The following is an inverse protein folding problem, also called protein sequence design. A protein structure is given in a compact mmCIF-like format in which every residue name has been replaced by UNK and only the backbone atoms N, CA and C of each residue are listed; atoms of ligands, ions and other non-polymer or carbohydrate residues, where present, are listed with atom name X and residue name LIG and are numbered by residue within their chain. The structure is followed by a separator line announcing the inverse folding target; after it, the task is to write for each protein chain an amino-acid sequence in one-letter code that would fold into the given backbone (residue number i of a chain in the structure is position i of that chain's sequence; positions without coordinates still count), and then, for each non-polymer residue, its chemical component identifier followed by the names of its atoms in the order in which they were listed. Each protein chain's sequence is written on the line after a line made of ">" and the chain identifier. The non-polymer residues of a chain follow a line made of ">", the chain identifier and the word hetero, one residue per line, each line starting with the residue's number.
data_IF_350643933627
#
_entry.id   IF_350643933627
#
_cell.length_a   1.000
_cell.length_b   1.000
_cell.length_c   1.000
_cell.angle_alpha   90.00
_cell.angle_beta   90.00
_cell.angle_gamma   90.00
#
_symmetry.space_group_name_H-M   'P 1'
#
loop_
_entity.id
_entity.type
_entity.pdbx_description
1 polymer ?
#
# COMPACT_ATOMS: atom_id res chain seq x y z
N UNK A 1 -21.90 9.95 10.45
CA UNK A 1 -20.53 10.32 10.85
C UNK A 1 -19.80 11.56 10.24
N UNK A 2 -19.81 13.02 10.78
CA UNK A 2 -19.37 13.66 10.03
C UNK A 2 -18.00 13.99 9.50
N UNK A 3 -17.05 12.84 10.32
CA UNK A 3 -15.84 12.64 9.48
C UNK A 3 -16.03 11.35 8.41
N UNK A 4 -16.71 10.84 7.98
CA UNK A 4 -16.54 10.30 6.68
C UNK A 4 -17.00 11.87 5.59
N UNK A 5 -18.26 12.25 5.91
CA UNK A 5 -18.61 13.23 5.03
C UNK A 5 -17.24 14.43 4.33
N UNK A 6 -16.20 14.96 5.14
CA UNK A 6 -15.28 15.32 4.99
C UNK A 6 -13.76 14.85 4.66
N UNK A 7 -14.16 13.84 4.72
CA UNK A 7 -12.73 12.75 4.12
C UNK A 7 -13.43 12.42 2.50
N UNK A 8 -14.64 12.05 2.20
CA UNK A 8 -15.19 12.19 0.44
C UNK A 8 -14.91 13.04 -0.01
N UNK A 9 -15.12 14.54 0.99
CA UNK A 9 -15.32 15.36 0.05
C UNK A 9 -14.24 16.25 -0.38
N UNK A 10 -12.79 15.78 -0.07
CA UNK A 10 -11.85 15.93 -0.41
C UNK A 10 -10.88 15.69 -1.90
N UNK A 11 -12.01 14.00 -2.33
CA UNK A 11 -12.19 13.30 -3.73
C UNK A 11 -13.15 13.93 -4.40
N UNK A 12 -14.42 14.46 -4.13
CA UNK A 12 -14.79 15.08 -5.16
C UNK A 12 -14.89 16.24 -5.64
N UNK A 13 -13.91 16.98 -4.86
CA UNK A 13 -13.65 18.69 -5.78
C UNK A 13 -12.17 18.43 -6.55
N UNK A 14 -12.04 19.18 -7.31
CA UNK A 14 -11.66 18.86 -9.04
C UNK A 14 -9.94 19.08 -9.02
N UNK A 15 -9.81 18.80 -8.18
CA UNK A 15 -8.11 19.76 -7.66
C UNK A 15 -6.74 18.91 -7.84
N UNK A 16 -7.50 17.40 -8.26
CA UNK A 16 -6.28 16.16 -8.90
C UNK A 16 -6.29 16.28 -10.17
N UNK A 17 -4.93 16.94 -10.46
CA UNK A 17 -4.28 17.30 -11.68
C UNK A 17 -4.01 15.70 -12.37
N UNK A 18 -3.98 14.81 -12.00
CA UNK A 18 -3.15 13.51 -12.35
C UNK A 18 -4.17 12.14 -11.53
N UNK A 19 -4.18 11.16 -11.84
CA UNK A 19 -4.64 9.79 -11.43
C UNK A 19 -3.30 9.76 -10.29
N UNK A 20 -2.31 9.72 -10.85
CA UNK A 20 -1.30 9.46 -9.60
C UNK A 20 -1.42 10.29 -8.30
N UNK A 21 -1.61 11.58 -8.34
CA UNK A 21 -1.65 12.42 -7.02
C UNK A 21 -3.28 11.70 -6.68
N UNK A 22 -4.29 11.79 -6.68
CA UNK A 22 -5.39 11.22 -6.73
C UNK A 22 -5.01 10.12 -5.99
N UNK A 23 -4.79 9.00 -6.54
CA UNK A 23 -4.30 7.63 -5.93
C UNK A 23 -3.54 7.74 -4.78
N UNK A 24 -2.17 8.92 -4.26
CA UNK A 24 -1.26 8.94 -3.57
C UNK A 24 -2.06 9.26 -2.92
N UNK A 25 -2.81 10.54 -2.62
CA UNK A 25 -3.60 10.96 -1.78
C UNK A 25 -4.59 10.22 -1.18
N UNK A 26 -5.19 9.39 -2.00
CA UNK A 26 -6.41 8.27 -1.73
C UNK A 26 -5.83 7.45 -0.45
N UNK A 27 -4.60 6.80 -0.91
CA UNK A 27 -3.80 5.86 0.12
C UNK A 27 -3.60 6.51 1.14
N UNK A 28 -2.94 7.51 1.18
CA UNK A 28 -2.29 8.18 2.26
C UNK A 28 -3.34 8.34 3.40
N UNK A 29 -4.79 8.93 2.83
CA UNK A 29 -5.85 9.31 3.94
C UNK A 29 -5.91 7.54 4.46
N UNK A 30 -6.23 6.85 3.31
CA UNK A 30 -6.92 5.33 3.99
C UNK A 30 -5.71 5.13 5.38
N UNK A 31 -4.30 5.24 4.81
CA UNK A 31 -3.37 4.52 6.11
C UNK A 31 -3.46 5.57 7.30
N UNK A 32 -4.14 6.52 7.07
CA UNK A 32 -4.21 7.74 8.36
C UNK A 32 -5.52 7.52 9.16
N UNK A 33 -6.18 6.85 8.02
CA UNK A 33 -7.70 6.45 9.37
C UNK A 33 -7.09 5.30 9.58
N UNK A 34 -6.61 4.24 9.41
CA UNK A 34 -5.99 3.35 9.66
C UNK A 34 -5.37 2.92 10.72
N UNK A 35 -4.74 4.40 11.37
CA UNK A 35 -3.53 4.45 12.18
C UNK A 35 -2.46 4.04 11.78
N UNK A 36 -1.77 4.04 10.46
CA UNK A 36 -0.66 3.81 9.78
C UNK A 36 0.24 5.32 9.54
N UNK A 37 1.30 5.47 10.38
CA UNK A 37 1.88 6.63 10.14
C UNK A 37 3.27 6.72 9.38
N UNK A 38 3.52 5.32 9.29
CA UNK A 38 4.64 5.55 8.11
C UNK A 38 4.89 6.96 7.10
N UNK A 39 6.30 7.27 6.62
CA UNK A 39 6.49 8.16 5.73
C UNK A 39 6.32 7.83 4.26
N UNK A 40 5.37 8.51 3.68
CA UNK A 40 5.35 8.67 2.16
C UNK A 40 6.51 9.27 1.59
N UNK A 41 6.86 9.13 0.38
CA UNK A 41 8.19 9.86 -0.78
C UNK A 41 7.65 8.87 -1.94
N UNK A 42 7.57 10.57 -2.69
CA UNK A 42 7.10 10.09 -4.13
C UNK A 42 8.48 9.71 -4.77
N UNK A 43 8.53 8.66 -5.58
CA UNK A 43 9.52 8.14 -6.72
C UNK A 43 10.18 9.37 -7.34
N UNK A 44 9.40 10.07 -7.58
CA UNK A 44 9.70 11.27 -8.59
C UNK A 44 10.71 12.08 -8.07
N UNK A 45 10.24 12.24 -6.40
CA UNK A 45 11.31 13.48 -5.91
C UNK A 45 12.72 12.61 -5.72
N UNK A 46 13.18 11.49 -6.10
CA UNK A 46 14.30 10.89 -5.71
C UNK A 46 15.23 11.32 -6.76
N UNK A 47 14.79 12.00 -8.13
CA UNK A 47 15.65 11.85 -9.19
C UNK A 47 16.84 10.80 -9.30
N UNK A 48 16.00 9.54 -9.62
CA UNK A 48 16.50 8.13 -9.75
C UNK A 48 15.83 7.92 -11.33
N UNK A 49 17.18 7.81 -12.04
CA UNK A 49 17.09 7.24 -13.36
C UNK A 49 17.03 6.09 -13.54
N UNK A 50 17.35 4.97 -12.82
CA UNK A 50 17.39 3.72 -13.35
C UNK A 50 15.77 3.06 -13.17
N UNK A 51 15.25 2.21 -14.01
CA UNK A 51 14.46 1.07 -13.70
C UNK A 51 14.01 -0.06 -13.34
N UNK A 52 13.04 -0.64 -13.35
CA UNK A 52 12.40 -1.78 -13.01
C UNK A 52 12.87 -2.35 -11.41
N UNK A 53 13.62 -3.49 -11.76
CA UNK A 53 14.07 -4.02 -10.44
C UNK A 53 15.56 -2.87 -9.63
N UNK A 54 16.41 -2.13 -10.60
CA UNK A 54 17.57 -1.15 -10.29
C UNK A 54 16.84 0.10 -9.38
N UNK A 55 15.34 0.00 -9.86
CA UNK A 55 15.23 1.83 -9.39
C UNK A 55 14.41 1.04 -8.29
N UNK A 56 13.92 -0.13 -7.81
CA UNK A 56 13.74 -0.54 -6.61
C UNK A 56 14.73 -0.32 -5.55
N UNK A 57 16.15 -1.05 -6.01
CA UNK A 57 17.22 -1.60 -5.00
C UNK A 57 17.63 0.25 -5.12
N UNK A 58 18.12 1.55 -6.20
CA UNK A 58 18.40 2.62 -5.60
C UNK A 58 17.46 3.77 -4.85
N UNK A 59 15.81 2.91 -4.74
CA UNK A 59 15.25 3.67 -4.02
C UNK A 59 15.50 3.45 -2.35
N UNK A 60 15.88 2.32 -2.34
CA UNK A 60 16.14 1.50 -0.89
C UNK A 60 17.20 2.29 -0.69
N UNK A 61 18.28 2.20 -1.15
CA UNK A 61 19.37 2.23 -1.04
C UNK A 61 19.35 4.37 -0.39
N UNK A 62 18.76 5.01 -1.35
CA UNK A 62 18.51 6.48 -0.92
C UNK A 62 17.92 6.88 -0.01
N UNK A 63 17.06 5.92 0.62
CA UNK A 63 15.93 5.88 1.89
C UNK A 63 16.66 5.23 2.97
N UNK A 64 18.04 5.15 2.71
CA UNK A 64 18.20 4.12 3.59
C UNK A 64 17.68 2.61 4.74
N UNK A 65 17.31 2.73 3.63
CA UNK A 65 16.05 1.09 3.67
C UNK A 65 17.35 0.29 3.64
N UNK A 66 17.32 -0.78 4.41
CA UNK A 66 17.86 -2.13 4.55
C UNK A 66 16.85 -3.32 4.64
N UNK A 67 15.52 -3.49 4.11
CA UNK A 67 14.49 -4.49 3.51
C UNK A 67 13.67 -4.10 2.73
N UNK A 68 13.37 -4.34 1.21
CA UNK A 68 12.31 -4.06 0.38
C UNK A 68 11.40 -5.36 0.79
N UNK A 69 10.11 -4.46 0.72
CA UNK A 69 8.89 -5.69 0.70
C UNK A 69 8.37 -5.65 0.01
N UNK A 70 7.96 -7.02 -0.71
CA UNK A 70 7.49 -7.26 -2.32
C UNK A 70 6.32 -8.08 -1.98
N UNK A 71 5.59 -7.46 -3.23
CA UNK A 71 4.17 -8.96 -3.42
C UNK A 71 5.22 -10.17 -3.65
N UNK A 72 4.41 -11.51 -3.01
CA UNK A 72 4.56 -12.70 -3.81
C UNK A 72 4.24 -12.81 -5.61
N UNK A 73 3.69 -12.16 -6.21
CA UNK A 73 3.50 -12.20 -7.92
C UNK A 73 4.97 -11.20 -8.09
N UNK A 74 5.89 -10.86 -7.30
CA UNK A 74 7.02 -10.40 -8.14
C UNK A 74 8.10 -11.35 -8.44
N UNK A 75 7.84 -12.41 -7.57
CA UNK A 75 8.89 -13.51 -7.18
C UNK A 75 9.04 -14.39 -8.57
N UNK A 76 8.37 -14.02 -9.71
CA UNK A 76 8.92 -14.72 -10.95
C UNK A 76 9.95 -13.94 -11.46
N UNK A 77 10.08 -12.73 -11.25
CA UNK A 77 10.95 -11.67 -11.72
C UNK A 77 11.63 -10.92 -11.36
N UNK A 78 12.22 -11.36 -9.62
CA UNK A 78 12.98 -10.59 -8.60
C UNK A 78 14.15 -11.64 -8.60
N UNK A 79 15.26 -11.19 -8.46
CA UNK A 79 16.49 -11.78 -8.50
C UNK A 79 16.95 -11.10 -7.25
N UNK A 80 16.97 -12.60 -5.94
CA UNK A 80 17.65 -11.71 -4.40
C UNK A 80 18.67 -11.92 -4.74
N UNK A 81 19.95 -12.05 -5.30
CA UNK A 81 21.06 -11.86 -5.46
C UNK A 81 21.40 -10.20 -5.66
N UNK A 82 20.37 -9.99 -6.94
CA UNK A 82 20.56 -8.31 -6.42
C UNK A 82 20.37 -7.51 -5.40
N UNK A 83 19.25 -7.82 -4.72
CA UNK A 83 19.23 -7.26 -3.66
C UNK A 83 20.27 -7.19 -2.55
N UNK A 84 20.85 -8.75 -2.55
CA UNK A 84 22.06 -8.91 -1.38
C UNK A 84 23.37 -8.67 -1.54
N UNK A 85 23.40 -8.39 -2.81
CA UNK A 85 24.76 -7.76 -3.47
C UNK A 85 24.57 -5.51 -3.01
N UNK A 86 23.62 -5.64 -2.58
CA UNK A 86 23.43 -4.35 -2.54
C UNK A 86 23.07 -3.77 -0.94
N UNK A 87 23.11 -5.23 0.27
CA UNK A 87 22.66 -5.08 1.16
C UNK A 87 21.31 -4.98 1.98
N UNK A 88 20.75 -5.21 0.61
CA UNK A 88 19.22 -5.22 1.00
C UNK A 88 18.79 -6.43 1.34
N UNK A 89 17.79 -6.79 2.20
CA UNK A 89 17.16 -8.03 2.48
C UNK A 89 15.42 -7.78 1.00
N UNK A 90 15.16 -8.65 0.02
CA UNK A 90 13.98 -9.09 -0.23
C UNK A 90 13.33 -10.00 0.40
N UNK A 91 12.25 -9.68 0.63
CA UNK A 91 11.34 -10.30 1.71
C UNK A 91 9.80 -9.97 0.62
N UNK A 92 9.06 -11.22 0.85
CA UNK A 92 7.38 -10.95 0.53
C UNK A 92 6.93 -11.21 1.47
N UNK A 93 5.89 -9.82 1.63
CA UNK A 93 4.51 -10.41 1.85
C UNK A 93 3.72 -11.17 1.59
N UNK A 94 3.59 -12.49 2.45
CA UNK A 94 2.67 -13.10 2.85
C UNK A 94 1.26 -12.84 3.59
N UNK A 95 0.51 -11.73 2.98
CA UNK A 95 -0.96 -11.42 3.20
C UNK A 95 -2.01 -12.60 3.16
N UNK A 96 -2.45 -12.93 4.07
CA UNK A 96 -3.15 -14.09 4.25
C UNK A 96 -5.20 -13.28 3.78
N UNK A 97 -5.59 -13.83 2.92
CA UNK A 97 -7.21 -13.58 2.74
C UNK A 97 -7.79 -14.38 4.10
N UNK A 98 -8.41 -13.61 4.92
CA UNK A 98 -10.02 -13.60 5.99
C UNK A 98 -11.24 -13.19 5.36
N UNK A 99 -11.92 -13.58 5.87
CA UNK A 99 -13.17 -13.10 6.03
C UNK A 99 -14.01 -12.11 6.67
N UNK A 100 -14.40 -11.17 5.91
CA UNK A 100 -14.78 -10.33 7.08
C UNK A 100 -16.72 -9.91 6.30
N UNK A 101 -17.53 -9.48 7.36
CA UNK A 101 -18.92 -9.12 7.21
C UNK A 101 -18.80 -8.78 5.92
N UNK A 102 -19.73 -9.64 4.77
CA UNK A 102 -19.98 -8.12 3.70
C UNK A 102 -21.62 -8.20 3.87
N UNK A 103 -22.28 -6.89 3.72
CA UNK A 103 -23.55 -6.76 3.40
C UNK A 103 -24.72 -7.40 2.73
N UNK A 104 -23.78 -8.47 1.41
CA UNK A 104 -25.04 -8.70 0.36
C UNK A 104 -23.91 -10.13 -0.14
N UNK A 105 -24.71 -11.40 0.83
CA UNK A 105 -23.96 -12.87 0.49
C UNK A 105 -22.95 -12.99 1.18
N UNK A 106 -22.82 -14.12 0.79
CA UNK A 106 -21.34 -15.01 0.73
C UNK A 106 -20.09 -14.07 0.68
N UNK A 107 -19.09 -14.33 1.86
CA UNK A 107 -17.73 -13.55 1.38
C UNK A 107 -16.90 -13.79 -0.31
N UNK A 108 -16.60 -12.79 -0.38
CA UNK A 108 -16.40 -12.50 -1.94
C UNK A 108 -14.88 -12.16 -1.62
N UNK A 109 -13.96 -12.74 -2.04
CA UNK A 109 -12.25 -12.42 -2.38
C UNK A 109 -11.90 -12.03 -3.16
N UNK A 110 -10.75 -10.93 -3.11
CA UNK A 110 -10.07 -10.80 -4.34
C UNK A 110 -10.78 -9.40 -4.72
N UNK A 111 -11.63 -8.61 -3.69
CA UNK A 111 -11.93 -6.81 -3.83
C UNK A 111 -10.89 -6.31 -3.02
N UNK A 112 -10.94 -4.79 -3.45
CA UNK A 112 -10.24 -4.02 -2.57
C UNK A 112 -10.43 -3.61 -1.55
N UNK A 113 -9.37 -2.68 -0.70
CA UNK A 113 -9.38 -2.24 0.10
C UNK A 113 -11.07 -1.28 0.66
N UNK A 114 -11.62 -0.83 -0.22
CA UNK A 114 -12.87 -0.11 -0.55
C UNK A 114 -13.62 -1.09 0.25
N UNK A 115 -13.80 -2.15 -0.70
CA UNK A 115 -14.84 -2.69 0.13
C UNK A 115 -14.79 -3.10 1.25
N UNK A 116 -14.23 -3.61 1.96
CA UNK A 116 -13.56 -3.69 3.71
C UNK A 116 -13.87 -2.48 4.51
N UNK A 117 -13.45 -1.50 3.77
CA UNK A 117 -13.46 -0.20 4.71
C UNK A 117 -15.49 0.10 4.35
N UNK A 118 -16.09 -0.20 3.44
CA UNK A 118 -17.21 0.22 3.37
C UNK A 118 -18.47 -0.62 4.55
N UNK A 119 -17.62 -2.50 4.52
CA UNK A 119 -18.49 -3.16 5.16
C UNK A 119 -17.89 -3.12 7.19
N UNK A 120 -16.59 -2.61 7.71
CA UNK A 120 -16.24 -2.65 8.55
C UNK A 120 -15.45 -1.46 9.30
N UNK A 121 -15.60 -0.81 8.37
CA UNK A 121 -14.41 0.98 8.67
C UNK A 121 -13.33 0.79 8.72
N UNK A 122 -12.88 1.54 9.77
CA UNK A 122 -11.33 1.85 9.96
C UNK A 122 -10.87 0.87 11.01
N UNK A 123 -11.48 -0.55 11.15
CA UNK A 123 -10.97 -1.29 12.10
C UNK A 123 -9.55 -2.17 12.19
N UNK A 124 -8.60 -1.82 11.93
CA UNK A 124 -7.61 -2.33 11.76
C UNK A 124 -7.09 -3.10 12.68
N UNK A 125 -7.86 -3.24 13.77
CA UNK A 125 -7.32 -4.75 14.67
C UNK A 125 -7.34 -5.92 14.27
N UNK A 126 -8.99 -5.99 13.74
CA UNK A 126 -9.38 -7.17 12.68
C UNK A 126 -8.61 -7.72 11.59
N UNK A 127 -8.12 -6.49 11.16
CA UNK A 127 -6.69 -7.38 9.95
C UNK A 127 -5.71 -7.82 10.60
N UNK A 128 -5.31 -6.95 11.68
CA UNK A 128 -4.16 -7.50 12.20
C UNK A 128 -4.03 -8.73 12.90
N UNK A 129 -5.56 -9.06 13.75
CA UNK A 129 -5.51 -9.92 14.13
C UNK A 129 -5.36 -11.26 13.20
N UNK A 130 -5.44 -11.10 11.73
CA UNK A 130 -5.97 -12.05 10.99
C UNK A 130 -4.55 -12.37 9.83
N UNK A 131 -3.66 -11.38 10.52
CA UNK A 131 -2.28 -11.58 9.40
C UNK A 131 -1.03 -12.21 10.51
N UNK A 132 -1.40 -13.27 11.39
CA UNK A 132 -0.55 -13.62 12.30
C UNK A 132 -0.37 -15.04 11.50
#
# INVERSE_FOLDING_TARGET
>A
DESLNLGLSLFYNDDFSNLALFNSEMIAFICKKLGIVTRFVNSSDLNIESVREQKIIDICIALKGSIYYSGTGAKAYQNEDNFKENSLELRYSSFKVFEYPQLWGDFQSNVTIIDYLMNCGYNWEKVLSNQK
#
